data_IF_707216116598
#
_entry.id   IF_707216116598
#
_cell.length_a   1.000
_cell.length_b   1.000
_cell.length_c   1.000
_cell.angle_alpha   90.00
_cell.angle_beta   90.00
_cell.angle_gamma   90.00
#
_symmetry.space_group_name_H-M   'P 1'
#
loop_
_entity.id
_entity.type
_entity.pdbx_description
1 polymer ?
#
# COMPACT_ATOMS: atom_id res chain seq x y z
N UNK A 1 -41.32 19.09 6.94
CA UNK A 1 -40.57 19.25 6.78
C UNK A 1 -39.73 18.96 7.78
N UNK A 2 -39.44 17.48 8.22
CA UNK A 2 -38.31 17.09 9.42
C UNK A 2 -37.13 16.88 8.97
N UNK A 3 -36.42 17.75 9.94
CA UNK A 3 -35.24 17.15 9.55
C UNK A 3 -35.10 16.40 10.59
N UNK A 4 -33.98 15.48 9.73
CA UNK A 4 -33.03 14.06 10.54
C UNK A 4 -31.56 14.36 10.35
N UNK A 5 -31.21 14.64 11.05
CA UNK A 5 -29.40 14.56 11.27
C UNK A 5 -29.24 13.48 11.71
N UNK A 6 -28.28 12.78 11.29
CA UNK A 6 -27.53 11.47 11.79
C UNK A 6 -25.94 11.51 11.81
N UNK A 7 -25.78 11.84 13.32
CA UNK A 7 -24.31 11.83 13.79
C UNK A 7 -24.24 9.98 13.79
N UNK A 8 -23.33 9.35 13.08
CA UNK A 8 -22.57 7.74 13.46
C UNK A 8 -21.64 8.44 14.19
N UNK A 9 -21.46 7.88 15.21
CA UNK A 9 -20.92 7.57 16.45
C UNK A 9 -19.84 6.09 16.33
N UNK A 10 -18.68 5.86 16.21
CA UNK A 10 -17.81 4.81 15.83
C UNK A 10 -17.06 4.40 16.93
N UNK A 11 -17.30 3.30 17.75
CA UNK A 11 -16.75 2.89 18.85
C UNK A 11 -15.52 3.11 18.72
N UNK A 12 -14.65 3.72 19.83
CA UNK A 12 -12.98 2.85 20.33
C UNK A 12 -13.16 1.82 21.09
N UNK A 13 -13.08 0.88 20.15
CA UNK A 13 -12.24 -0.39 20.78
C UNK A 13 -10.70 -0.43 21.23
N UNK A 14 -10.88 0.50 22.63
CA UNK A 14 -9.55 -0.35 23.82
C UNK A 14 -9.17 -1.67 24.04
N UNK A 15 -7.92 -2.29 23.40
CA UNK A 15 -7.85 -3.35 23.81
C UNK A 15 -5.99 -3.40 24.45
N UNK A 16 -5.99 -3.96 25.82
CA UNK A 16 -5.43 -3.66 26.48
C UNK A 16 -4.62 -5.28 26.52
N UNK A 17 -3.51 -5.34 26.82
CA UNK A 17 -2.93 -6.50 28.00
C UNK A 17 -1.70 -7.50 26.66
N UNK A 18 -0.48 -8.14 27.13
CA UNK A 18 0.40 -7.51 28.00
C UNK A 18 1.66 -7.30 27.78
N UNK A 19 2.28 -6.48 28.83
CA UNK A 19 3.90 -6.83 28.75
C UNK A 19 4.85 -8.24 28.44
N UNK A 20 5.37 -8.38 28.28
CA UNK A 20 6.59 -9.47 28.04
C UNK A 20 6.95 -10.52 27.19
N UNK A 21 7.42 -10.39 25.71
CA UNK A 21 7.61 -11.80 24.88
C UNK A 21 8.96 -11.01 24.03
N UNK A 22 10.19 -11.29 24.39
CA UNK A 22 11.51 -11.44 23.42
C UNK A 22 10.99 -10.53 22.26
N UNK A 23 12.46 -9.94 22.18
CA UNK A 23 13.06 -9.01 20.91
C UNK A 23 11.82 -9.06 19.59
N UNK A 24 11.94 -7.27 19.70
CA UNK A 24 10.35 -7.33 18.90
C UNK A 24 10.69 -7.21 17.33
N UNK A 25 10.31 -8.18 17.13
CA UNK A 25 10.07 -8.83 15.33
C UNK A 25 9.62 -7.87 15.22
N UNK A 26 9.68 -6.69 14.00
CA UNK A 26 8.75 -5.10 13.50
C UNK A 26 7.14 -6.20 13.32
N UNK A 27 6.48 -5.72 13.59
CA UNK A 27 5.23 -6.51 13.59
C UNK A 27 4.87 -6.06 11.76
N UNK A 28 4.86 -6.57 10.86
CA UNK A 28 4.48 -5.97 10.14
C UNK A 28 2.94 -6.08 9.82
N UNK A 29 2.23 -5.60 10.71
CA UNK A 29 0.68 -5.74 10.34
C UNK A 29 -0.03 -4.82 9.44
N UNK A 30 1.02 -3.69 8.58
CA UNK A 30 0.72 -3.15 7.81
C UNK A 30 0.68 -4.15 5.82
N UNK A 31 1.24 -5.12 6.29
CA UNK A 31 1.24 -6.56 5.59
C UNK A 31 0.82 -7.90 5.84
N UNK A 32 0.13 -7.82 7.41
CA UNK A 32 -0.36 -9.18 7.53
C UNK A 32 -2.09 -9.53 7.09
N UNK A 33 -2.26 -9.97 6.43
CA UNK A 33 -4.08 -10.64 5.69
C UNK A 33 -4.16 -10.15 4.64
N UNK A 34 -4.97 -10.53 3.72
CA UNK A 34 -5.33 -10.15 2.20
C UNK A 34 -5.25 -8.89 1.39
N UNK A 35 -4.70 -8.90 0.35
CA UNK A 35 -4.80 -7.68 -0.43
C UNK A 35 -4.67 -6.11 0.14
N UNK A 36 -4.04 -5.51 -0.41
CA UNK A 36 -3.91 -4.24 0.55
C UNK A 36 -4.03 -2.81 -0.82
N UNK A 37 -4.68 -2.69 -0.78
CA UNK A 37 -4.81 -0.85 -2.07
C UNK A 37 -4.13 -0.18 -0.92
N UNK A 38 -2.63 -0.09 -1.98
CA UNK A 38 -1.95 1.87 -1.15
C UNK A 38 -1.44 2.29 -2.53
N UNK A 39 -0.96 3.70 -1.57
CA UNK A 39 0.12 4.53 -2.61
C UNK A 39 1.40 4.40 -1.72
N UNK A 40 2.58 4.08 -2.85
CA UNK A 40 3.57 4.18 -2.07
C UNK A 40 3.92 5.72 -2.62
N UNK A 41 4.27 6.16 -1.40
CA UNK A 41 5.10 7.71 -1.76
C UNK A 41 6.47 7.85 -1.30
N UNK A 42 7.09 8.13 -2.24
CA UNK A 42 8.44 8.56 -2.31
C UNK A 42 9.10 9.59 -1.27
N UNK A 43 10.09 9.82 -0.37
CA UNK A 43 10.85 10.50 0.18
C UNK A 43 10.63 12.26 -0.29
N UNK A 44 11.03 11.62 -1.83
CA UNK A 44 10.94 12.62 -3.24
C UNK A 44 9.71 13.56 -3.01
N UNK A 45 8.59 13.30 -2.35
CA UNK A 45 7.73 13.82 -2.71
C UNK A 45 6.72 13.23 -4.04
N UNK A 46 7.06 11.90 -4.43
CA UNK A 46 6.24 11.29 -5.53
C UNK A 46 5.40 10.33 -5.03
N UNK A 47 4.50 10.20 -5.82
CA UNK A 47 4.07 8.57 -5.99
C UNK A 47 4.31 8.29 -7.15
N UNK A 48 4.98 6.45 -6.35
CA UNK A 48 5.39 5.63 -7.35
C UNK A 48 4.06 5.04 -8.59
N UNK A 49 4.22 5.18 -9.59
CA UNK A 49 3.42 4.68 -11.10
C UNK A 49 3.70 3.77 -11.76
N UNK A 50 2.76 3.15 -12.07
CA UNK A 50 3.42 2.32 -13.16
C UNK A 50 2.31 2.25 -14.24
N UNK A 51 2.92 2.63 -15.41
CA UNK A 51 1.64 3.23 -16.67
C UNK A 51 1.61 1.84 -17.69
N UNK A 52 0.57 2.11 -18.62
CA UNK A 52 -0.02 0.88 -19.60
C UNK A 52 1.26 0.84 -20.48
N UNK A 53 2.05 0.81 -20.70
CA UNK A 53 3.28 0.48 -21.17
C UNK A 53 4.26 -0.38 -20.49
N UNK A 54 4.42 -0.52 -19.32
CA UNK A 54 5.17 -0.78 -18.49
C UNK A 54 6.37 -0.03 -17.85
N UNK A 55 5.78 1.56 -18.32
CA UNK A 55 7.34 2.32 -17.88
C UNK A 55 6.54 2.70 -16.11
N UNK A 56 8.15 2.46 -15.02
CA UNK A 56 7.71 2.83 -13.86
C UNK A 56 8.43 4.23 -13.82
N UNK A 57 7.66 5.15 -13.19
CA UNK A 57 7.84 6.51 -12.96
C UNK A 57 7.21 7.22 -11.67
N UNK A 58 7.40 8.61 -11.19
CA UNK A 58 7.12 9.22 -10.29
C UNK A 58 5.73 10.15 -10.31
N UNK A 59 4.94 10.48 -9.98
CA UNK A 59 3.92 11.41 -9.88
C UNK A 59 3.60 12.25 -8.96
N UNK A 60 3.25 13.58 -8.84
CA UNK A 60 3.09 14.63 -7.64
C UNK A 60 1.44 14.64 -7.41
N UNK A 61 0.69 14.31 -8.73
CA UNK A 61 -1.04 14.28 -9.29
C UNK A 61 -1.02 12.91 -7.82
N UNK A 62 -1.79 13.56 -6.63
CA UNK A 62 -2.60 12.73 -5.50
C UNK A 62 -3.19 12.15 -6.39
N UNK A 63 -4.40 12.15 -7.18
CA UNK A 63 -5.49 11.08 -8.47
C UNK A 63 -5.33 10.87 -8.83
N UNK A 64 -4.07 9.97 -9.70
CA UNK A 64 -3.35 9.15 -10.66
C UNK A 64 -3.87 8.19 -10.25
N UNK A 65 -4.52 7.28 -11.11
CA UNK A 65 -5.15 6.40 -11.26
C UNK A 65 -3.99 5.33 -11.13
N UNK A 66 -3.02 5.14 -12.30
CA UNK A 66 -1.64 4.29 -12.24
C UNK A 66 -0.77 4.46 -10.61
N UNK A 67 -1.54 5.47 -10.38
CA UNK A 67 -0.36 5.20 -8.64
C UNK A 67 -1.31 4.41 -7.65
N UNK A 68 -2.49 3.59 -7.72
CA UNK A 68 -2.75 2.83 -6.47
C UNK A 68 -2.34 1.49 -6.72
N UNK A 69 -1.61 0.96 -6.10
CA UNK A 69 -1.10 -0.53 -5.92
C UNK A 69 -1.30 -1.25 -4.99
N UNK A 70 -1.75 -2.64 -5.50
CA UNK A 70 -1.85 -3.55 -4.15
C UNK A 70 -0.54 -4.39 -4.03
N UNK A 71 -0.54 -4.54 -2.76
CA UNK A 71 0.48 -5.34 -1.92
C UNK A 71 0.00 -6.17 -1.49
N UNK A 72 0.63 -7.37 -1.81
CA UNK A 72 0.53 -9.08 -1.28
C UNK A 72 1.66 -9.36 -0.62
N UNK A 73 1.45 -9.58 0.67
CA UNK A 73 2.43 -10.48 1.09
C UNK A 73 2.93 -11.81 0.93
N UNK A 74 4.03 -12.21 -0.04
CA UNK A 74 4.37 -13.68 -0.56
C UNK A 74 4.99 -14.36 0.21
N UNK A 75 6.15 -13.89 0.80
CA UNK A 75 6.64 -14.39 2.15
C UNK A 75 6.92 -13.80 3.46
N UNK A 76 7.60 -13.66 4.65
CA UNK A 76 8.14 -12.78 5.51
C UNK A 76 8.90 -12.24 5.50
N UNK A 77 8.46 -10.77 5.07
CA UNK A 77 9.10 -9.75 4.34
C UNK A 77 9.71 -9.38 2.98
N UNK A 78 8.60 -10.37 2.20
CA UNK A 78 8.82 -10.07 0.94
C UNK A 78 7.23 -9.92 0.34
N UNK A 79 7.09 -8.38 -0.57
CA UNK A 79 6.33 -8.95 -0.87
C UNK A 79 5.87 -8.52 -2.39
N UNK A 80 4.60 -8.72 -3.30
CA UNK A 80 4.24 -8.42 -4.50
C UNK A 80 3.81 -6.81 -4.35
N UNK A 81 4.20 -6.24 -5.43
CA UNK A 81 2.98 -4.83 -5.24
C UNK A 81 2.95 -4.81 -7.17
N UNK A 82 1.61 -4.86 -7.02
CA UNK A 82 0.83 -4.96 -8.50
C UNK A 82 0.59 -3.03 -9.01
N UNK A 83 0.21 -2.72 -10.10
CA UNK A 83 -0.75 -1.93 -9.99
C UNK A 83 -2.10 -2.06 -10.77
N UNK A 84 -3.09 -1.46 -9.88
CA UNK A 84 -4.48 -2.26 -9.86
C UNK A 84 -4.53 -1.81 -11.92
N UNK A 85 -4.15 -0.35 -11.70
CA UNK A 85 -4.59 0.12 -13.55
C UNK A 85 -4.12 -0.34 -14.54
N UNK A 86 -3.22 -0.79 -14.54
CA UNK A 86 -2.30 -0.94 -15.53
C UNK A 86 -2.03 -2.52 -15.53
N UNK A 87 -1.96 -3.30 -14.22
CA UNK A 87 -1.94 -4.52 -14.15
C UNK A 87 -0.61 -5.50 -14.03
N UNK A 88 0.46 -4.22 -14.30
CA UNK A 88 2.09 -4.74 -14.25
C UNK A 88 2.04 -5.00 -12.96
N UNK A 89 3.03 -6.03 -12.23
CA UNK A 89 4.08 -5.60 -11.54
C UNK A 89 4.99 -4.74 -11.34
N UNK A 90 5.44 -4.08 -9.80
CA UNK A 90 6.89 -3.90 -10.12
C UNK A 90 7.78 -4.58 -10.00
N UNK A 91 8.84 -4.83 -10.55
CA UNK A 91 10.23 -5.82 -11.30
C UNK A 91 11.03 -4.41 -11.12
N UNK A 92 12.64 -5.32 -10.63
CA UNK A 92 13.75 -4.39 -10.81
C UNK A 92 14.68 -5.58 -11.80
N UNK A 93 15.16 -5.20 -13.09
CA UNK A 93 16.17 -6.88 -13.32
C UNK A 93 17.23 -6.31 -12.95
N UNK A 94 18.19 -7.10 -13.18
CA UNK A 94 20.00 -7.62 -12.56
C UNK A 94 20.90 -6.32 -12.94
N UNK A 95 20.15 -5.41 -13.96
CA UNK A 95 21.21 -4.09 -13.81
C UNK A 95 20.59 -2.98 -13.48
N UNK A 96 19.53 -3.20 -12.29
CA UNK A 96 18.68 -2.70 -11.29
C UNK A 96 17.74 -1.52 -12.28
N UNK A 97 17.32 -1.74 -13.11
CA UNK A 97 16.33 -0.71 -14.28
C UNK A 97 15.01 -1.19 -13.64
N UNK A 98 14.37 -1.03 -13.29
CA UNK A 98 12.94 -1.13 -12.65
C UNK A 98 12.10 -0.48 -14.14
N UNK A 99 11.13 -1.61 -13.71
CA UNK A 99 9.76 -1.76 -15.05
C UNK A 99 8.72 -2.56 -14.88
N UNK A 100 7.59 -2.42 -15.16
CA UNK A 100 6.74 -3.58 -15.20
C UNK A 100 6.73 -4.35 -15.73
N UNK A 101 6.38 -5.80 -15.53
CA UNK A 101 6.01 -7.02 -15.65
C UNK A 101 4.94 -7.71 -15.82
#
# INVERSE_FOLDING_TARGET
NASSSSSSSSSSSSFSSPASAGRHVRSYNHLQGDVRWRKLYSYNKYFLKIEKNGKVSGTKKENCPYSILEITSVEIGVVAVKSINSNYYLAMNKKGKVYGS
#
